data_IF_756422551319
#
_entry.id   IF_756422551319
#
_cell.length_a   1.000
_cell.length_b   1.000
_cell.length_c   1.000
_cell.angle_alpha   90.00
_cell.angle_beta   90.00
_cell.angle_gamma   90.00
#
_symmetry.space_group_name_H-M   'P 1'
#
loop_
_entity.id
_entity.type
_entity.pdbx_description
1 polymer ?
#
# COMPACT_ATOMS: atom_id res chain seq x y z
N UNK A 1 -13.75 20.57 17.23
CA UNK A 1 -13.00 19.38 17.20
C UNK A 1 -13.10 18.05 16.38
N UNK A 2 -12.17 17.31 16.06
CA UNK A 2 -12.42 16.10 15.14
C UNK A 2 -13.39 14.82 16.01
N UNK A 3 -13.02 15.25 17.11
CA UNK A 3 -14.32 14.29 18.07
C UNK A 3 -15.88 14.63 17.64
N UNK A 4 -16.00 16.06 17.76
CA UNK A 4 -17.40 16.66 17.96
C UNK A 4 -17.89 16.62 16.59
N UNK A 5 -17.06 16.70 15.29
CA UNK A 5 -17.12 16.50 13.64
C UNK A 5 -17.58 15.01 13.55
N UNK A 6 -16.96 14.11 14.01
CA UNK A 6 -17.45 12.57 13.69
C UNK A 6 -18.41 11.85 14.25
N UNK A 7 -18.73 12.71 15.52
CA UNK A 7 -19.84 12.30 16.52
C UNK A 7 -21.43 12.77 15.33
N UNK A 8 -21.12 14.27 15.56
CA UNK A 8 -21.98 14.60 15.49
C UNK A 8 -22.83 14.65 13.79
N UNK A 9 -21.85 14.42 12.98
CA UNK A 9 -21.98 14.52 10.92
C UNK A 9 -21.59 13.05 10.79
N UNK A 10 -21.44 12.11 11.64
CA UNK A 10 -20.94 10.94 11.36
C UNK A 10 -21.39 9.94 12.15
N UNK A 11 -21.75 10.40 13.10
CA UNK A 11 -22.47 9.03 14.13
C UNK A 11 -21.97 8.45 15.04
N UNK A 12 -20.57 8.38 14.94
CA UNK A 12 -19.41 7.72 15.54
C UNK A 12 -19.59 7.14 16.76
N UNK A 13 -19.83 6.01 17.40
CA UNK A 13 -19.92 6.34 18.91
C UNK A 13 -18.47 6.21 19.90
N UNK A 14 -17.48 5.71 19.28
CA UNK A 14 -16.22 6.21 20.10
C UNK A 14 -15.02 6.06 18.82
N UNK A 15 -13.94 6.66 19.07
CA UNK A 15 -12.41 6.82 18.39
C UNK A 15 -11.40 5.97 18.82
N UNK A 16 -10.90 5.35 17.98
CA UNK A 16 -9.85 4.47 17.99
C UNK A 16 -8.54 5.32 17.94
N UNK A 17 -7.93 5.91 18.90
CA UNK A 17 -6.97 6.62 18.43
C UNK A 17 -5.84 5.61 18.30
N UNK A 18 -5.39 4.48 18.74
CA UNK A 18 -4.57 3.89 18.32
C UNK A 18 -4.25 3.73 16.27
N UNK A 19 -5.08 4.42 15.70
CA UNK A 19 -5.42 4.79 14.83
C UNK A 19 -5.05 5.61 13.36
N UNK A 20 -5.01 6.74 15.03
CA UNK A 20 -4.95 7.95 14.69
C UNK A 20 -3.06 8.38 14.43
N UNK A 21 -2.39 7.26 15.07
CA UNK A 21 -0.68 7.67 15.07
C UNK A 21 -0.02 7.42 13.69
N UNK A 22 0.89 7.30 13.28
CA UNK A 22 1.83 6.81 12.47
C UNK A 22 2.49 5.43 12.69
N UNK A 23 2.11 4.91 13.68
CA UNK A 23 2.76 3.81 13.70
C UNK A 23 2.76 2.51 12.53
N UNK A 24 0.93 2.85 12.05
CA UNK A 24 1.09 2.32 10.62
C UNK A 24 1.90 2.12 9.57
N UNK A 25 2.35 3.42 9.03
CA UNK A 25 3.38 3.65 8.37
C UNK A 25 4.96 3.41 8.87
N UNK A 26 4.87 3.51 10.06
CA UNK A 26 6.27 3.21 10.77
C UNK A 26 6.78 1.54 10.87
N UNK A 27 5.41 0.88 10.52
CA UNK A 27 5.87 -0.32 10.61
C UNK A 27 5.70 -1.28 9.12
N UNK A 28 4.95 -0.23 8.19
CA UNK A 28 5.45 -0.49 7.26
C UNK A 28 6.72 -0.33 6.47
N UNK A 29 7.37 1.04 6.70
CA UNK A 29 8.83 1.47 6.71
C UNK A 29 9.53 -0.08 7.15
N UNK A 30 8.99 -0.78 8.07
CA UNK A 30 10.20 -1.82 8.42
C UNK A 30 9.54 -2.80 7.80
N UNK A 31 8.93 -3.23 7.52
CA UNK A 31 8.44 -4.05 6.06
C UNK A 31 9.08 -4.04 5.18
N UNK A 32 9.54 -2.53 4.54
CA UNK A 32 10.44 -2.57 3.65
C UNK A 32 11.72 -2.22 3.51
N UNK A 33 12.22 -2.23 4.43
CA UNK A 33 13.97 -2.11 5.42
C UNK A 33 13.57 -3.51 5.58
N UNK A 34 12.98 -4.35 5.44
CA UNK A 34 13.42 -6.06 5.72
C UNK A 34 13.76 -6.86 4.21
N UNK A 35 12.81 -6.12 3.23
CA UNK A 35 13.32 -6.56 2.36
C UNK A 35 14.47 -6.56 1.77
N UNK A 36 15.53 -5.64 1.85
CA UNK A 36 16.91 -5.11 1.84
C UNK A 36 17.72 -5.75 2.53
N UNK A 37 17.41 -7.15 3.21
CA UNK A 37 18.47 -7.94 4.08
C UNK A 37 19.00 -7.16 4.68
N UNK A 38 20.56 -6.90 4.22
CA UNK A 38 21.36 -5.74 5.44
C UNK A 38 21.26 -4.26 5.07
N UNK A 39 20.45 -4.28 3.38
CA UNK A 39 20.42 -2.76 3.23
C UNK A 39 19.60 -2.12 4.42
N UNK A 40 19.58 -1.74 5.34
CA UNK A 40 18.63 -0.84 6.26
C UNK A 40 18.25 0.55 5.60
N UNK A 41 19.01 1.31 5.00
CA UNK A 41 19.07 2.40 4.08
C UNK A 41 18.67 2.43 2.32
N UNK A 42 18.12 1.81 2.18
CA UNK A 42 17.71 1.91 0.43
C UNK A 42 17.64 3.17 0.22
N UNK A 43 18.23 3.55 -1.42
CA UNK A 43 17.91 4.45 -1.97
C UNK A 43 16.78 4.91 -2.78
N UNK A 44 16.26 5.76 -2.60
CA UNK A 44 14.63 5.77 -3.40
C UNK A 44 13.92 5.29 -4.43
N UNK A 45 15.22 4.41 -5.58
CA UNK A 45 14.59 3.72 -6.50
C UNK A 45 14.69 2.35 -6.41
N UNK A 46 15.14 1.69 -5.14
CA UNK A 46 15.15 0.54 -4.27
C UNK A 46 13.49 0.47 -3.22
N UNK A 47 13.05 1.84 -3.01
CA UNK A 47 12.64 2.26 -1.67
C UNK A 47 11.10 1.60 -2.83
N UNK A 48 11.18 2.55 -3.98
CA UNK A 48 10.00 2.46 -4.59
C UNK A 48 9.37 0.87 -5.25
N UNK A 49 10.88 0.22 -5.34
CA UNK A 49 10.65 -1.58 -5.99
C UNK A 49 10.37 -1.93 -5.23
N UNK A 50 10.47 -1.63 -3.86
CA UNK A 50 9.97 -2.57 -2.53
C UNK A 50 8.69 -2.21 -2.34
N UNK A 51 8.62 -1.05 -2.30
CA UNK A 51 7.17 -0.88 -2.29
C UNK A 51 5.82 -0.74 -3.19
N UNK A 52 6.28 -1.01 -4.77
CA UNK A 52 5.36 -1.39 -5.51
C UNK A 52 4.73 -2.84 -5.38
N UNK A 53 6.41 -4.03 -4.80
CA UNK A 53 6.47 -5.30 -4.65
C UNK A 53 5.45 -5.55 -2.98
N UNK A 54 5.50 -5.11 -2.19
CA UNK A 54 4.75 -4.99 -0.69
C UNK A 54 3.07 -4.58 -1.26
N UNK A 55 3.19 -3.60 -2.42
CA UNK A 55 1.69 -3.58 -2.26
C UNK A 55 1.11 -4.21 -3.53
N UNK A 56 1.80 -5.25 -4.12
CA UNK A 56 1.35 -6.55 -4.96
C UNK A 56 0.70 -7.57 -4.12
N UNK A 57 2.13 -7.60 -3.12
CA UNK A 57 1.90 -8.80 -2.30
C UNK A 57 0.92 -8.68 -1.34
N UNK A 58 0.53 -7.17 -1.15
CA UNK A 58 -1.06 -6.86 -0.33
C UNK A 58 -1.80 -7.70 -0.75
N UNK A 59 -2.18 -7.14 -2.23
CA UNK A 59 -3.19 -6.99 -2.62
C UNK A 59 -3.57 -9.22 -3.45
N UNK A 60 -2.41 -9.47 -3.57
CA UNK A 60 -2.16 -10.84 -4.74
C UNK A 60 -2.14 -11.93 -3.71
N UNK A 61 -1.60 -11.88 -2.29
CA UNK A 61 -1.08 -12.64 -1.45
C UNK A 61 -2.14 -13.22 -0.42
N UNK A 62 -2.73 -14.02 -0.09
CA UNK A 62 -3.92 -14.32 0.52
C UNK A 62 -3.66 -14.71 1.24
N UNK A 63 -3.95 -14.43 2.93
CA UNK A 63 -3.31 -15.37 4.02
C UNK A 63 -3.87 -16.79 4.33
N UNK A 64 -2.62 -17.74 4.62
CA UNK A 64 -3.09 -18.99 4.67
C UNK A 64 -4.32 -19.63 5.43
N UNK A 65 -5.00 -18.63 6.27
CA UNK A 65 -5.86 -18.94 6.88
C UNK A 65 -7.39 -18.55 5.96
N UNK A 66 -7.15 -18.33 4.95
CA UNK A 66 -8.53 -17.84 4.38
C UNK A 66 -9.10 -18.73 3.56
N UNK A 67 -10.33 -19.22 3.89
CA UNK A 67 -11.10 -20.19 3.17
C UNK A 67 -11.46 -19.94 2.11
N UNK A 68 -12.12 -18.59 1.72
CA UNK A 68 -12.32 -18.07 0.55
C UNK A 68 -11.74 -17.01 -0.29
N UNK A 69 -11.39 -17.87 -1.38
CA UNK A 69 -10.92 -16.90 -2.57
C UNK A 69 -11.40 -15.42 -2.74
N UNK A 70 -10.36 -14.49 -2.08
CA UNK A 70 -11.25 -13.07 -2.69
C UNK A 70 -10.85 -12.82 -4.75
N UNK A 71 -11.72 -12.77 -5.15
CA UNK A 71 -12.27 -12.82 -6.53
C UNK A 71 -10.94 -11.72 -6.69
N UNK A 72 -10.16 -11.88 -7.38
CA UNK A 72 -9.06 -11.39 -7.76
C UNK A 72 -9.08 -10.42 -9.17
N UNK A 73 -9.93 -11.10 -10.06
CA UNK A 73 -10.29 -10.88 -11.69
C UNK A 73 -10.50 -9.96 -11.14
N UNK A 74 -11.68 -8.91 -10.84
CA UNK A 74 -11.55 -7.30 -10.53
C UNK A 74 -10.52 -6.86 -10.39
N UNK A 75 -9.16 -6.73 -9.78
CA UNK A 75 -7.88 -6.30 -9.82
C UNK A 75 -7.39 -6.54 -11.44
N UNK A 76 -7.84 -7.87 -12.00
CA UNK A 76 -6.99 -8.37 -13.38
C UNK A 76 -7.81 -7.11 -14.58
N UNK A 77 -9.19 -6.99 -14.63
CA UNK A 77 -10.21 -5.77 -15.41
C UNK A 77 -9.50 -4.73 -14.95
N UNK A 78 -9.27 -4.50 -14.06
CA UNK A 78 -8.90 -2.98 -13.59
C UNK A 78 -7.63 -2.69 -14.37
N UNK A 79 -6.46 -3.51 -14.07
CA UNK A 79 -4.99 -3.68 -14.82
C UNK A 79 -5.06 -3.78 -16.42
N UNK A 80 -6.07 -4.42 -16.67
CA UNK A 80 -6.22 -3.76 -18.25
C UNK A 80 -6.22 -2.48 -18.73
N UNK A 81 -7.08 -1.99 -17.73
CA UNK A 81 -7.26 -0.58 -18.26
C UNK A 81 -6.43 0.75 -17.79
N UNK A 82 -5.25 0.41 -16.85
CA UNK A 82 -3.90 0.86 -16.86
C UNK A 82 -3.24 1.25 -18.55
N UNK A 83 -2.73 2.31 -18.63
CA UNK A 83 -2.22 2.74 -19.73
C UNK A 83 -0.74 2.40 -20.05
N UNK A 84 -0.46 1.47 -21.06
CA UNK A 84 1.35 1.46 -20.58
C UNK A 84 1.95 2.23 -20.59
N UNK A 85 2.95 2.10 -19.58
CA UNK A 85 4.23 3.03 -19.94
C UNK A 85 4.79 3.01 -20.58
N UNK A 86 4.79 3.89 -21.94
CA UNK A 86 5.27 2.79 -23.28
C UNK A 86 5.40 3.79 -24.24
N UNK A 87 6.06 4.60 -24.02
CA UNK A 87 6.73 5.30 -25.00
C UNK A 87 7.23 7.00 -24.97
N UNK A 88 8.25 7.71 -25.29
CA UNK A 88 8.41 9.15 -25.21
C UNK A 88 10.58 9.01 -23.51
N UNK A 89 11.30 8.23 -24.42
CA UNK A 89 12.75 9.25 -23.97
C UNK A 89 12.72 9.09 -25.37
N UNK A 90 12.57 9.46 -26.54
CA UNK A 90 13.63 9.95 -27.54
C UNK A 90 15.39 10.48 -27.04
N UNK A 91 16.31 9.80 -27.22
CA UNK A 91 17.46 10.17 -27.72
C UNK A 91 17.32 11.43 -28.63
N UNK A 92 17.30 12.20 -28.37
CA UNK A 92 18.42 13.34 -29.57
C UNK A 92 19.63 13.85 -28.82
N UNK A 93 20.74 13.79 -29.78
CA UNK A 93 21.74 14.82 -29.95
C UNK A 93 21.80 15.16 -30.83
#
# INVERSE_FOLDING_TARGET
MLWDDVRENYGFRYLLKDRLNQDCLENLFSIIRGKGGHRFNPSPQEFRTALRQTMVDAVLVQSKSQNCRGDIDALLFSLDQVPSLGANTAVDS
#
